data_IF_175414656205
#
_entry.id   IF_175414656205
#
_cell.length_a   1.000
_cell.length_b   1.000
_cell.length_c   1.000
_cell.angle_alpha   90.00
_cell.angle_beta   90.00
_cell.angle_gamma   90.00
#
_symmetry.space_group_name_H-M   'P 1'
#
loop_
_entity.id
_entity.type
_entity.pdbx_description
1 polymer ?
#
# COMPACT_ATOMS: atom_id res chain seq x y z
N UNK A 1 14.07 10.60 11.75
CA UNK A 1 13.09 10.53 11.11
C UNK A 1 12.38 9.41 11.65
N UNK A 2 11.32 9.08 12.16
CA UNK A 2 10.41 7.93 12.18
C UNK A 2 9.39 7.39 10.85
N UNK A 3 9.69 6.61 10.22
CA UNK A 3 9.07 6.58 8.80
C UNK A 3 8.27 5.19 9.04
N UNK A 4 6.75 5.63 8.54
CA UNK A 4 5.84 4.01 8.78
C UNK A 4 5.69 3.64 7.13
N UNK A 5 6.23 2.52 6.67
CA UNK A 5 5.84 2.01 5.60
C UNK A 5 4.83 1.20 5.59
N UNK A 6 3.90 1.37 4.89
CA UNK A 6 2.60 0.86 4.47
C UNK A 6 2.62 0.12 3.06
N UNK A 7 2.14 -0.89 3.01
CA UNK A 7 2.32 -2.24 1.85
C UNK A 7 1.58 -3.22 1.93
N UNK A 8 0.25 -3.77 0.78
CA UNK A 8 -0.42 -4.71 0.55
C UNK A 8 0.56 -5.58 -0.12
N UNK A 9 0.09 -7.07 0.56
CA UNK A 9 1.58 -8.05 -0.38
C UNK A 9 0.37 -8.75 -1.01
N UNK A 10 0.88 -8.39 -2.33
CA UNK A 10 0.29 -9.80 -3.43
C UNK A 10 0.04 -11.28 -2.80
N UNK A 11 -1.27 -12.18 -3.35
CA UNK A 11 -1.34 -13.70 -2.96
C UNK A 11 -0.29 -14.47 -3.99
N UNK A 12 0.25 -15.87 -3.00
CA UNK A 12 1.33 -16.07 -4.15
C UNK A 12 2.84 -16.20 -3.56
N UNK A 13 3.08 -15.38 -2.78
CA UNK A 13 4.29 -14.99 -2.55
C UNK A 13 4.77 -13.67 -2.43
N UNK A 14 6.90 -13.45 -2.75
CA UNK A 14 7.41 -12.20 -2.47
C UNK A 14 7.04 -11.89 -3.80
N UNK A 15 6.81 -10.56 -4.18
CA UNK A 15 7.12 -10.03 -5.60
C UNK A 15 7.96 -9.12 -5.39
N UNK A 16 8.47 -8.96 -6.69
CA UNK A 16 9.58 -7.75 -6.83
C UNK A 16 9.26 -6.19 -5.92
N UNK A 17 7.78 -6.23 -5.88
CA UNK A 17 7.43 -4.68 -4.68
C UNK A 17 8.20 -5.08 -3.42
N UNK A 18 7.88 -6.47 -2.76
CA UNK A 18 8.13 -6.72 -1.69
C UNK A 18 9.68 -6.21 -1.48
N UNK A 19 10.21 -6.85 -2.28
CA UNK A 19 12.06 -7.07 -2.30
C UNK A 19 12.61 -5.39 -2.25
N UNK A 20 11.67 -4.20 -3.57
CA UNK A 20 12.02 -3.16 -3.16
C UNK A 20 11.75 -2.39 -1.62
N UNK A 21 10.94 -2.62 -0.98
CA UNK A 21 10.17 -2.21 0.65
C UNK A 21 11.54 -2.32 1.10
N UNK A 22 11.75 -4.05 1.17
CA UNK A 22 13.00 -4.79 2.30
C UNK A 22 13.95 -3.92 2.16
N UNK A 23 14.63 -3.60 0.49
CA UNK A 23 16.28 -2.97 0.75
C UNK A 23 16.08 -1.29 0.91
N UNK A 24 14.61 -0.34 0.39
CA UNK A 24 14.79 0.42 1.08
C UNK A 24 14.54 0.61 2.77
N UNK A 25 14.05 0.10 3.11
CA UNK A 25 13.76 -0.16 4.68
C UNK A 25 15.38 -0.35 5.40
N UNK A 26 16.29 -1.10 4.58
CA UNK A 26 17.37 -1.41 4.88
C UNK A 26 18.21 -0.04 4.98
N UNK A 27 18.21 0.54 3.90
CA UNK A 27 18.57 1.52 3.27
C UNK A 27 18.55 2.98 4.37
N UNK A 28 17.00 2.81 4.53
CA UNK A 28 17.05 4.13 5.32
C UNK A 28 17.29 3.80 6.99
N UNK A 29 17.26 2.39 7.59
CA UNK A 29 17.40 2.29 8.98
C UNK A 29 19.22 2.35 8.92
N UNK A 30 20.15 1.91 7.81
CA UNK A 30 21.41 2.42 7.66
C UNK A 30 21.92 3.79 7.78
N UNK A 31 20.89 4.90 7.17
CA UNK A 31 20.84 6.10 7.30
C UNK A 31 20.67 6.85 8.42
N UNK A 32 20.46 5.90 9.67
CA UNK A 32 19.93 6.57 10.88
C UNK A 32 18.45 6.38 10.74
N UNK A 33 17.61 6.16 9.95
CA UNK A 33 16.12 6.68 10.42
C UNK A 33 15.28 5.40 11.29
N UNK A 34 14.53 5.45 11.56
CA UNK A 34 13.86 4.57 12.73
C UNK A 34 12.70 4.05 11.28
N UNK A 35 12.33 3.03 10.85
CA UNK A 35 11.51 2.69 10.31
C UNK A 35 10.60 1.34 10.62
N UNK A 36 9.31 1.93 10.52
CA UNK A 36 7.98 0.67 10.97
C UNK A 36 7.72 0.22 9.83
N UNK A 37 7.27 -1.13 9.71
CA UNK A 37 6.78 -1.28 8.62
C UNK A 37 5.09 -2.07 8.76
N UNK A 38 4.15 -1.49 8.10
CA UNK A 38 2.87 -2.05 8.37
C UNK A 38 2.22 -3.10 7.14
N UNK A 39 1.94 -3.71 7.08
CA UNK A 39 2.20 -4.63 5.96
C UNK A 39 0.54 -5.92 6.06
N UNK A 40 -0.04 -5.31 5.07
CA UNK A 40 -1.52 -6.33 4.75
C UNK A 40 -1.65 -6.97 3.73
N UNK A 41 -2.32 -8.57 3.99
CA UNK A 41 -1.85 -9.30 2.81
C UNK A 41 -3.52 -9.94 1.85
N UNK A 42 -3.04 -9.64 0.91
CA UNK A 42 -4.50 -9.65 0.46
C UNK A 42 -4.79 -11.75 0.42
N UNK A 43 -4.45 -12.44 0.99
CA UNK A 43 -4.59 -13.73 1.84
C UNK A 43 -5.64 -13.92 2.70
N UNK A 44 -5.93 -12.37 3.45
CA UNK A 44 -7.25 -11.70 4.15
C UNK A 44 -8.63 -11.92 3.30
N UNK A 45 -8.09 -12.03 2.06
CA UNK A 45 -9.87 -12.55 1.00
C UNK A 45 -9.63 -13.88 0.52
N UNK A 46 -10.30 -14.55 1.61
CA UNK A 46 -9.87 -16.22 1.20
C UNK A 46 -11.38 -16.75 0.45
N UNK A 47 -12.63 -16.16 0.76
CA UNK A 47 -14.05 -16.91 0.48
C UNK A 47 -14.33 -16.28 -0.63
N UNK A 48 -15.56 -16.41 -0.65
CA UNK A 48 -16.74 -16.19 -2.28
C UNK A 48 -16.69 -14.90 -1.77
N UNK A 49 -17.70 -14.75 -0.36
CA UNK A 49 -18.30 -13.48 0.19
C UNK A 49 -17.21 -12.62 0.06
N UNK A 50 -16.19 -12.88 0.84
CA UNK A 50 -14.74 -11.66 1.19
C UNK A 50 -14.63 -11.15 0.05
N UNK A 51 -14.43 -11.68 -1.33
CA UNK A 51 -14.41 -11.46 -2.72
C UNK A 51 -15.12 -10.19 -2.90
N UNK A 52 -16.52 -10.69 -3.08
CA UNK A 52 -17.80 -9.95 -3.12
C UNK A 52 -17.70 -8.68 -2.24
N UNK A 53 -17.36 -8.75 -1.01
CA UNK A 53 -17.51 -7.81 0.17
C UNK A 53 -16.17 -6.83 0.08
N UNK A 54 -14.82 -7.48 -0.28
CA UNK A 54 -13.76 -6.77 -1.01
C UNK A 54 -14.00 -5.87 -2.05
N UNK A 55 -14.54 -6.10 -3.25
CA UNK A 55 -15.23 -5.69 -4.78
C UNK A 55 -16.20 -4.64 -4.01
N UNK A 56 -17.03 -4.38 -3.52
CA UNK A 56 -17.81 -3.43 -2.86
C UNK A 56 -16.84 -2.29 -2.59
N UNK A 57 -16.31 -3.31 -1.43
CA UNK A 57 -15.41 -2.01 -0.39
C UNK A 57 -13.66 -1.52 -1.39
N UNK A 58 -13.90 -2.05 -2.22
CA UNK A 58 -12.67 -1.51 -3.11
C UNK A 58 -12.30 0.13 -3.60
N UNK A 59 -13.43 0.50 -3.66
CA UNK A 59 -13.39 2.09 -3.58
C UNK A 59 -12.69 3.09 -2.33
N UNK A 60 -12.78 2.72 -1.15
CA UNK A 60 -13.32 2.87 -0.16
C UNK A 60 -13.33 2.06 1.52
N UNK A 61 -12.26 1.58 1.45
CA UNK A 61 -12.13 0.65 2.96
C UNK A 61 -12.13 1.36 4.07
N UNK A 62 -13.16 1.47 5.06
CA UNK A 62 -13.06 2.44 6.60
C UNK A 62 -12.22 1.51 7.16
N UNK A 63 -11.99 -0.23 7.33
CA UNK A 63 -11.25 -1.00 7.91
C UNK A 63 -9.81 -0.54 7.56
N UNK A 64 -9.26 -0.61 6.21
CA UNK A 64 -8.12 -0.34 6.03
C UNK A 64 -7.23 0.96 6.58
N UNK A 65 -8.43 1.79 6.86
CA UNK A 65 -8.20 3.22 7.07
C UNK A 65 -7.94 3.18 8.47
N UNK A 66 -8.59 2.57 9.40
CA UNK A 66 -8.56 2.39 10.66
C UNK A 66 -7.32 1.36 11.31
N UNK A 67 -6.99 0.22 10.22
CA UNK A 67 -5.69 -0.26 10.83
C UNK A 67 -4.51 0.85 10.76
N UNK A 68 -4.71 1.32 9.57
CA UNK A 68 -3.62 2.26 9.26
C UNK A 68 -3.49 3.46 10.14
N UNK A 69 -4.62 4.24 10.69
CA UNK A 69 -5.02 5.00 11.53
C UNK A 69 -4.17 4.37 13.32
N UNK A 70 -4.82 3.69 13.72
CA UNK A 70 -3.77 2.84 14.58
C UNK A 70 -2.13 2.31 14.30
N UNK A 71 -2.23 2.16 13.44
CA UNK A 71 -0.19 2.33 13.11
C UNK A 71 0.16 3.86 13.07
N UNK A 72 -0.75 4.17 12.75
CA UNK A 72 0.19 5.87 12.95
C UNK A 72 -0.11 6.34 14.25
N UNK A 73 -1.29 5.96 15.38
CA UNK A 73 -0.77 6.29 16.61
C UNK A 73 0.27 5.47 17.32
N UNK A 74 0.65 3.69 16.98
CA UNK A 74 1.32 3.45 17.63
C UNK A 74 2.55 3.82 17.32
N UNK A 75 3.12 4.01 16.39
CA UNK A 75 4.22 4.36 16.12
C UNK A 75 4.71 6.05 15.90
N UNK A 76 3.75 6.71 16.35
CA UNK A 76 3.78 8.29 15.86
C UNK A 76 4.82 8.63 14.91
N UNK A 77 4.79 7.67 13.49
CA UNK A 77 5.62 8.32 12.32
C UNK A 77 5.53 10.14 11.70
N UNK A 78 6.91 10.42 11.45
CA UNK A 78 7.03 11.22 10.73
C UNK A 78 6.81 11.93 9.72
N UNK A 79 6.29 10.72 8.43
CA UNK A 79 5.93 10.65 7.03
C UNK A 79 5.63 9.09 7.22
N UNK A 80 4.12 8.52 7.01
CA UNK A 80 4.10 7.38 6.12
C UNK A 80 3.98 7.50 4.49
N UNK A 81 5.14 5.70 4.10
CA UNK A 81 5.49 6.09 3.19
C UNK A 81 4.87 5.00 2.77
N UNK A 82 3.66 5.27 1.24
CA UNK A 82 2.92 4.27 0.77
C UNK A 82 3.71 3.53 -0.70
N UNK A 83 3.41 2.20 -0.28
CA UNK A 83 4.02 1.81 -1.53
C UNK A 83 2.63 1.23 -2.76
N UNK A 84 2.04 -0.16 -1.86
CA UNK A 84 0.30 -0.77 -2.88
C UNK A 84 -0.18 -0.48 -1.61
N UNK A 85 -1.51 -0.32 -2.01
CA UNK A 85 -2.39 -0.25 -0.81
C UNK A 85 -3.85 -1.25 -1.24
N UNK A 86 -3.51 -1.81 -2.91
CA UNK A 86 -4.45 -2.50 -3.13
C UNK A 86 -4.75 -4.17 -2.83
N UNK A 87 -5.66 -4.79 -2.31
CA UNK A 87 -6.51 -4.56 -2.68
C UNK A 87 -7.45 -4.58 -1.17
N UNK A 88 -6.47 -4.56 0.36
CA UNK A 88 -6.94 -4.22 1.86
C UNK A 88 -7.08 -3.02 2.21
N UNK A 89 -6.30 -2.72 1.71
CA UNK A 89 -6.35 -0.96 2.23
C UNK A 89 -6.76 -0.04 1.50
N UNK A 90 -6.38 -0.10 0.47
CA UNK A 90 -7.53 1.20 -0.29
C UNK A 90 -7.12 3.03 -0.44
N UNK A 91 -7.20 3.58 -1.06
CA UNK A 91 -7.27 4.82 -0.89
C UNK A 91 -7.47 5.65 0.40
N UNK A 92 -8.96 4.95 0.82
CA UNK A 92 -8.71 5.78 2.56
C UNK A 92 -7.86 5.61 3.55
N UNK A 93 -6.03 5.10 3.24
CA UNK A 93 -5.15 5.32 4.28
C UNK A 93 -4.72 6.69 3.85
N UNK A 94 -4.76 7.30 2.90
CA UNK A 94 -4.64 8.74 2.43
C UNK A 94 -5.60 9.79 3.45
N UNK A 95 -6.82 9.21 3.58
CA UNK A 95 -7.37 9.72 4.46
C UNK A 95 -7.02 9.97 6.20
N UNK A 96 -6.42 8.86 6.34
CA UNK A 96 -5.97 8.26 7.73
C UNK A 96 -4.97 9.12 7.93
N UNK A 97 -3.82 9.56 7.07
CA UNK A 97 -2.72 10.48 7.10
C UNK A 97 -3.21 11.83 7.37
N UNK A 98 -4.18 11.88 6.94
CA UNK A 98 -4.46 13.68 6.15
C UNK A 98 -5.20 14.08 8.23
N UNK A 99 -6.05 12.91 8.48
CA UNK A 99 -6.96 13.13 9.89
C UNK A 99 -5.65 13.30 11.13
N UNK A 100 -4.56 12.50 10.92
CA UNK A 100 -3.85 12.24 11.85
C UNK A 100 -2.69 13.51 11.18
N UNK A 101 -2.68 14.34 10.85
CA UNK A 101 -1.96 15.60 10.06
C UNK A 101 -0.34 14.99 9.87
N UNK A 102 -0.64 13.91 9.29
CA UNK A 102 1.18 13.63 9.14
C UNK A 102 1.05 13.34 7.83
N UNK A 103 2.53 13.77 6.85
CA UNK A 103 2.73 13.90 5.38
C UNK A 103 2.78 12.10 4.92
N UNK A 104 2.10 12.45 3.58
CA UNK A 104 2.27 11.02 2.93
C UNK A 104 3.16 11.13 1.95
N UNK A 105 3.98 9.95 1.34
CA UNK A 105 4.32 10.02 0.26
C UNK A 105 4.29 8.58 -0.30
N UNK A 106 3.89 8.23 -1.66
CA UNK A 106 3.62 7.22 -2.57
C UNK A 106 4.49 6.72 -3.70
N UNK A 107 5.16 5.78 -3.72
CA UNK A 107 6.09 4.86 -4.52
C UNK A 107 5.08 4.31 -5.59
N UNK A 108 4.73 4.66 -6.87
CA UNK A 108 4.06 3.96 -8.03
C UNK A 108 5.10 2.91 -8.39
N UNK A 109 4.39 1.53 -8.17
CA UNK A 109 5.16 0.64 -8.59
C UNK A 109 4.68 -0.20 -10.16
N UNK A 110 3.31 0.33 -10.30
CA UNK A 110 3.02 0.54 -11.63
C UNK A 110 2.14 1.29 -12.17
N UNK A 111 1.39 0.94 -13.40
CA UNK A 111 0.36 1.72 -13.78
C UNK A 111 -1.20 2.28 -13.64
N UNK A 112 -1.37 1.25 -12.06
CA UNK A 112 -2.91 1.27 -11.99
C UNK A 112 -4.02 2.76 -12.09
N UNK A 113 -2.83 3.72 -11.72
CA UNK A 113 -3.90 5.17 -11.75
C UNK A 113 -3.91 5.87 -13.01
N UNK A 114 -3.68 5.15 -13.99
CA UNK A 114 -3.61 5.69 -15.21
C UNK A 114 -4.06 4.82 -16.32
N UNK A 115 -3.90 3.24 -16.25
CA UNK A 115 -4.49 2.19 -17.18
C UNK A 115 -4.90 1.49 -16.27
N UNK A 116 -6.54 0.79 -17.11
CA UNK A 116 -6.93 -0.69 -16.74
C UNK A 116 -6.23 -1.96 -16.25
N UNK A 117 -5.23 -2.18 -17.33
CA UNK A 117 -4.75 -3.40 -17.39
C UNK A 117 -3.18 -2.87 -16.54
N UNK A 118 -2.93 -1.76 -15.63
CA UNK A 118 -1.90 -1.68 -14.59
C UNK A 118 -0.16 -1.52 -15.73
N UNK A 119 -0.55 -1.78 -17.02
CA UNK A 119 0.91 -2.23 -17.59
C UNK A 119 1.04 -2.09 -18.89
N UNK A 120 0.38 -0.90 -19.03
CA UNK A 120 0.24 0.19 -20.58
C UNK A 120 0.61 -1.04 -21.78
N UNK A 121 -0.22 -1.89 -21.72
CA UNK A 121 -0.31 -2.87 -22.70
C UNK A 121 -1.36 -3.65 -23.17
N UNK A 122 -1.24 -3.19 -24.46
CA UNK A 122 -2.50 -4.05 -25.33
C UNK A 122 -2.19 -4.78 -26.46
N UNK A 123 -2.62 -5.88 -26.56
CA UNK A 123 -2.77 -7.31 -27.93
C UNK A 123 -1.25 -7.26 -28.05
N UNK A 124 -0.11 -7.28 -26.81
CA UNK A 124 0.89 -7.65 -26.83
C UNK A 124 2.26 -6.41 -27.49
N UNK A 125 1.52 -4.98 -27.49
CA UNK A 125 2.03 -3.76 -27.89
C UNK A 125 2.41 -2.91 -26.84
N UNK A 126 3.00 -2.27 -26.40
CA UNK A 126 2.94 -0.94 -25.82
C UNK A 126 1.42 0.11 -26.24
N UNK A 127 0.56 0.62 -25.57
CA UNK A 127 -0.11 1.33 -25.20
C UNK A 127 0.21 2.75 -25.22
N UNK A 128 0.05 3.56 -26.29
CA UNK A 128 0.15 4.45 -26.40
C UNK A 128 -1.37 5.75 -26.10
N UNK A 129 -2.17 4.87 -25.97
CA UNK A 129 -3.60 5.98 -25.96
C UNK A 129 -4.20 6.14 -24.57
#
# INVERSE_FOLDING_TARGET
MRILQVHNRYQGGRSGEDQVIDNESRLLRTNGHEVHQFTAHNDEIRRGMDKFRAAIRMPYSKHGARRVAQAISTYHPDIVHVHNFYYVLTPAIFDACRKARIPSVQTLHNFRGICANARFMREGRVCEE
#
